data_IF_509014019755
#
_entry.id   IF_509014019755
#
_cell.length_a   1.000
_cell.length_b   1.000
_cell.length_c   1.000
_cell.angle_alpha   90.00
_cell.angle_beta   90.00
_cell.angle_gamma   90.00
#
_symmetry.space_group_name_H-M   'P 1'
#
loop_
_entity.id
_entity.type
_entity.pdbx_description
1 polymer ?
#
# COMPACT_ATOMS: atom_id res chain seq x y z
N UNK A 1 23.67 17.03 -16.51
CA UNK A 1 22.97 15.90 -16.26
C UNK A 1 22.59 15.25 -17.24
N UNK A 2 22.82 14.39 -17.62
CA UNK A 2 22.65 13.36 -19.27
C UNK A 2 21.42 13.08 -19.67
N UNK A 3 21.00 13.38 -20.62
CA UNK A 3 19.05 12.67 -21.16
C UNK A 3 18.88 11.56 -20.53
N UNK A 4 19.84 10.46 -20.49
CA UNK A 4 19.73 9.37 -20.28
C UNK A 4 18.16 8.78 -18.50
N UNK A 5 19.34 10.20 -17.70
CA UNK A 5 18.97 9.64 -16.16
C UNK A 5 17.59 10.26 -15.76
N UNK A 6 16.89 11.47 -16.98
CA UNK A 6 15.88 11.89 -17.10
C UNK A 6 14.97 10.54 -17.74
N UNK A 7 15.15 9.59 -18.38
CA UNK A 7 14.15 8.77 -18.98
C UNK A 7 14.07 7.87 -17.53
N UNK A 8 15.27 7.27 -16.85
CA UNK A 8 15.17 6.28 -15.76
C UNK A 8 14.49 6.88 -15.09
N UNK A 9 14.83 8.19 -14.32
CA UNK A 9 13.80 8.33 -13.23
C UNK A 9 12.47 8.49 -13.56
N UNK A 10 12.21 8.87 -15.01
CA UNK A 10 10.47 8.76 -15.40
C UNK A 10 9.42 7.66 -15.18
N UNK A 11 10.91 6.58 -15.65
CA UNK A 11 10.09 5.08 -15.92
C UNK A 11 9.61 4.83 -14.38
N UNK A 12 11.03 4.96 -13.67
CA UNK A 12 10.61 4.70 -12.05
C UNK A 12 9.44 5.10 -11.63
N UNK A 13 9.36 6.21 -11.47
CA UNK A 13 8.48 7.55 -11.40
C UNK A 13 6.83 6.75 -11.94
N UNK A 14 7.07 6.66 -12.81
CA UNK A 14 5.70 6.02 -13.61
C UNK A 14 5.53 4.41 -12.98
N UNK A 15 6.26 3.60 -12.59
CA UNK A 15 6.04 2.66 -11.84
C UNK A 15 5.85 2.30 -10.53
N UNK A 16 6.54 3.19 -10.06
CA UNK A 16 5.83 3.98 -8.75
C UNK A 16 4.56 4.22 -8.33
N UNK A 17 3.81 5.34 -9.48
CA UNK A 17 2.67 5.73 -9.71
C UNK A 17 1.47 4.21 -9.89
N UNK A 18 2.33 3.42 -10.75
CA UNK A 18 0.80 2.48 -10.99
C UNK A 18 1.11 1.67 -10.04
N UNK A 19 2.23 1.31 -8.93
CA UNK A 19 2.21 0.40 -7.90
C UNK A 19 1.60 1.05 -7.06
N UNK A 20 1.21 2.54 -6.75
CA UNK A 20 0.81 2.81 -5.54
C UNK A 20 -0.75 3.28 -5.81
N UNK A 21 -1.15 3.50 -7.20
CA UNK A 21 -2.88 3.16 -7.47
C UNK A 21 -3.43 1.47 -7.39
N UNK A 22 -2.12 0.68 -7.73
CA UNK A 22 -2.42 -1.28 -7.79
C UNK A 22 -2.62 -1.20 -6.48
N UNK A 23 -2.09 -0.73 -5.22
CA UNK A 23 -2.04 -1.24 -3.93
C UNK A 23 -3.28 -0.50 -3.08
N UNK A 24 -3.22 0.95 -3.29
CA UNK A 24 -4.69 1.65 -3.28
C UNK A 24 -5.89 1.20 -4.08
N UNK A 25 -5.93 0.98 -4.82
CA UNK A 25 -7.00 -0.09 -5.51
C UNK A 25 -7.56 -1.10 -5.05
N UNK A 26 -6.42 -1.95 -4.85
CA UNK A 26 -6.98 -3.38 -3.88
C UNK A 26 -7.24 -3.21 -2.89
N UNK A 27 -6.92 -2.23 -2.04
CA UNK A 27 -7.34 -1.94 -0.50
C UNK A 27 -8.24 -1.18 -0.37
N UNK A 28 -8.85 -0.66 -1.45
CA UNK A 28 -10.36 0.27 -1.42
C UNK A 28 -11.10 -0.59 -1.78
N UNK A 29 -10.97 -2.16 -3.01
CA UNK A 29 -11.98 -3.11 -3.21
C UNK A 29 -11.97 -4.33 -2.27
N UNK A 30 -11.16 -4.29 -1.71
CA UNK A 30 -11.33 -5.49 -0.54
C UNK A 30 -12.14 -5.04 1.05
N UNK A 31 -12.36 -4.03 1.13
CA UNK A 31 -13.08 -2.39 1.92
C UNK A 31 -14.23 -2.90 1.37
N UNK A 32 -14.74 -2.38 -0.14
CA UNK A 32 -15.96 -2.33 -0.45
C UNK A 32 -17.00 -3.88 -0.45
N UNK A 33 -15.92 -4.85 -1.00
CA UNK A 33 -16.87 -6.36 -0.77
C UNK A 33 -16.51 -6.67 0.32
N UNK A 34 -15.86 -5.96 1.60
CA UNK A 34 -15.79 -6.94 2.81
C UNK A 34 -16.61 -5.94 3.55
N UNK A 35 -17.69 -5.26 2.92
CA UNK A 35 -18.52 -4.39 3.28
C UNK A 35 -20.13 -4.59 3.54
N UNK A 36 -20.23 -5.03 1.76
CA UNK A 36 -21.44 -5.83 1.58
C UNK A 36 -21.51 -7.13 1.96
N UNK A 37 -20.73 -7.40 3.26
CA UNK A 37 -21.15 -9.00 4.19
C UNK A 37 -21.33 -9.97 3.62
N UNK A 38 -20.96 -10.29 2.34
CA UNK A 38 -21.14 -11.96 1.85
C UNK A 38 -20.01 -12.39 1.81
N UNK A 39 -19.87 -13.50 2.70
CA UNK A 39 -18.95 -14.07 3.13
C UNK A 39 -18.09 -15.70 2.56
N UNK A 40 -18.53 -15.34 1.21
CA UNK A 40 -18.25 -16.20 0.29
C UNK A 40 -17.43 -15.64 -0.57
N UNK A 41 -17.31 -14.09 -0.50
CA UNK A 41 -16.26 -13.36 -1.01
C UNK A 41 -14.73 -13.69 -0.39
N UNK A 42 -14.02 -14.29 0.45
CA UNK A 42 -13.27 -15.10 1.03
C UNK A 42 -12.00 -14.95 0.00
N UNK A 43 -12.12 -16.07 -0.58
CA UNK A 43 -11.56 -16.54 -1.50
C UNK A 43 -10.89 -15.40 -2.75
N UNK A 44 -11.98 -14.82 -2.94
CA UNK A 44 -11.55 -13.37 -3.81
C UNK A 44 -10.61 -12.42 -3.25
N UNK A 45 -11.21 -12.22 -2.06
CA UNK A 45 -10.07 -11.25 -1.02
C UNK A 45 -8.86 -11.55 -1.03
N UNK A 46 -9.24 -12.93 -0.68
CA UNK A 46 -7.34 -13.41 -1.06
C UNK A 46 -6.99 -13.18 -1.86
N UNK A 47 -7.39 -13.60 -3.16
CA UNK A 47 -6.60 -12.97 -4.42
C UNK A 47 -6.29 -12.17 -4.56
N UNK A 48 -7.25 -11.50 -4.63
CA UNK A 48 -6.60 -9.71 -4.60
C UNK A 48 -5.64 -9.36 -3.76
N UNK A 49 -5.94 -9.81 -2.08
CA UNK A 49 -4.82 -9.37 -1.62
C UNK A 49 -3.12 -9.80 -2.51
N UNK A 50 -3.13 -11.39 -2.69
CA UNK A 50 -2.01 -12.15 -2.85
C UNK A 50 -1.18 -11.67 -4.19
N UNK A 51 -2.05 -12.08 -4.86
CA UNK A 51 -1.50 -10.86 -6.78
C UNK A 51 -1.90 -9.91 -7.09
N UNK A 52 -1.85 -9.19 -6.31
CA UNK A 52 -2.00 -7.47 -6.72
C UNK A 52 -1.42 -6.61 -5.64
N UNK A 53 -2.10 -7.17 -4.39
CA UNK A 53 -1.71 -5.81 -3.13
C UNK A 53 -0.42 -5.83 -2.42
N UNK A 54 -0.01 -7.34 -2.37
CA UNK A 54 1.49 -7.81 -1.97
C UNK A 54 2.54 -7.66 -2.95
N UNK A 55 2.52 -7.99 -4.29
CA UNK A 55 3.31 -7.34 -5.17
C UNK A 55 3.72 -6.02 -5.08
N UNK A 56 2.51 -5.12 -5.21
CA UNK A 56 2.85 -3.97 -5.01
C UNK A 56 3.42 -3.07 -3.64
N UNK A 57 2.86 -3.55 -2.52
CA UNK A 57 3.42 -3.45 -1.82
C UNK A 57 4.28 -3.25 -1.30
N UNK A 58 5.47 -4.34 -2.26
CA UNK A 58 7.29 -4.60 -2.23
C UNK A 58 7.53 -3.59 -3.36
N UNK A 59 7.31 -3.73 -4.55
CA UNK A 59 7.26 -3.09 -5.83
C UNK A 59 7.63 -1.15 -5.58
N UNK A 60 6.45 -0.78 -4.76
CA UNK A 60 6.47 0.69 -4.15
C UNK A 60 7.70 1.03 -3.25
N UNK A 61 8.42 0.54 -2.23
CA UNK A 61 9.50 0.29 -1.09
C UNK A 61 10.46 0.31 -2.00
N UNK A 62 10.51 -0.43 -2.89
CA UNK A 62 11.76 -0.89 -4.34
C UNK A 62 12.08 0.30 -4.99
N UNK A 63 10.71 0.52 -5.73
CA UNK A 63 10.80 2.37 -6.63
C UNK A 63 10.74 3.38 -6.11
N UNK A 64 10.75 3.51 -4.69
CA UNK A 64 10.99 4.25 -4.13
C UNK A 64 12.23 4.50 -3.46
N UNK A 65 12.77 3.62 -3.23
CA UNK A 65 14.57 3.32 -2.98
C UNK A 65 15.20 3.78 -4.38
N UNK A 66 14.69 3.22 -5.38
CA UNK A 66 15.71 3.45 -6.86
C UNK A 66 15.51 5.48 -7.25
N UNK A 67 13.98 5.86 -7.09
CA UNK A 67 14.31 7.11 -7.24
C UNK A 67 15.19 8.02 -6.27
N UNK A 68 15.49 7.62 -4.99
CA UNK A 68 16.12 8.34 -3.66
C UNK A 68 17.09 8.12 -4.09
N UNK A 69 18.10 7.26 -4.87
CA UNK A 69 19.37 6.97 -5.19
C UNK A 69 19.75 7.94 -6.33
N UNK A 70 18.73 8.25 -7.59
CA UNK A 70 19.30 8.83 -8.30
C UNK A 70 18.84 10.29 -7.79
N UNK A 71 18.52 10.85 -6.61
CA UNK A 71 18.33 11.93 -6.08
C UNK A 71 18.33 11.64 -4.68
N UNK A 72 19.35 11.54 -4.25
CA UNK A 72 19.49 11.96 -2.73
C UNK A 72 18.96 12.92 -1.47
N UNK A 73 18.37 14.13 -2.20
CA UNK A 73 18.45 14.99 -1.86
C UNK A 73 16.93 14.57 -0.96
N UNK A 74 15.87 14.18 -1.76
CA UNK A 74 15.05 14.00 -1.33
C UNK A 74 14.68 13.19 0.34
N UNK A 75 15.90 12.18 0.68
CA UNK A 75 15.74 11.55 2.19
C UNK A 75 16.50 12.84 3.02
N UNK A 76 17.12 14.04 2.59
CA UNK A 76 17.50 15.69 3.62
C UNK A 76 15.99 16.20 3.77
N UNK A 77 14.87 15.86 3.16
CA UNK A 77 13.66 16.63 3.00
C UNK A 77 12.85 15.86 4.62
N UNK A 78 12.51 15.91 5.30
CA UNK A 78 11.52 16.13 6.51
C UNK A 78 10.73 15.35 6.37
N UNK A 79 9.71 15.95 5.35
CA UNK A 79 8.82 15.47 4.69
C UNK A 79 8.54 13.94 4.30
N UNK A 80 9.75 13.19 3.54
CA UNK A 80 9.84 12.40 2.77
C UNK A 80 9.70 11.01 3.85
N UNK A 81 10.94 11.84 4.95
CA UNK A 81 11.16 10.85 6.21
C UNK A 81 9.77 10.23 6.80
N UNK A 82 8.58 11.34 7.18
CA UNK A 82 7.37 10.86 7.42
C UNK A 82 6.70 10.28 6.53
N UNK A 83 6.54 9.86 5.43
CA UNK A 83 6.13 9.45 4.17
C UNK A 83 6.60 7.98 4.27
N UNK A 84 7.90 7.54 4.96
CA UNK A 84 8.45 6.21 4.73
C UNK A 84 8.18 5.82 6.08
N UNK A 85 7.74 6.42 7.31
CA UNK A 85 7.53 5.82 8.55
C UNK A 85 5.86 5.63 8.60
N UNK A 86 4.99 6.79 7.77
CA UNK A 86 3.61 5.99 7.17
C UNK A 86 3.54 4.87 6.25
N UNK A 87 4.40 4.91 5.35
CA UNK A 87 4.61 3.82 4.31
C UNK A 87 4.68 2.19 5.38
N UNK A 88 6.02 2.67 5.85
CA UNK A 88 6.02 1.20 6.62
C UNK A 88 4.91 0.84 7.51
N UNK A 89 4.41 1.78 8.78
CA UNK A 89 3.29 1.31 9.07
C UNK A 89 1.89 0.80 8.75
N UNK A 90 1.83 0.84 7.39
CA UNK A 90 1.03 0.91 6.27
C UNK A 90 0.96 -0.30 5.89
N UNK A 91 2.34 -0.86 5.45
CA UNK A 91 2.86 -2.02 5.60
C UNK A 91 2.07 -2.91 6.98
N UNK A 92 2.87 -2.54 7.70
CA UNK A 92 2.55 -3.80 9.33
C UNK A 92 0.55 -3.91 9.13
N UNK A 93 0.13 -2.56 9.01
CA UNK A 93 -1.93 -3.21 9.06
C UNK A 93 -1.84 -3.60 7.62
N UNK A 94 -1.56 -3.98 6.71
CA UNK A 94 -2.24 -4.93 5.70
C UNK A 94 -1.81 -6.03 5.50
N UNK A 95 -0.02 -6.56 6.00
CA UNK A 95 0.28 -7.64 6.35
C UNK A 95 -0.89 -8.20 7.82
N UNK A 96 -0.93 -7.33 9.06
CA UNK A 96 -1.72 -8.01 10.24
C UNK A 96 -3.69 -8.23 9.85
N UNK A 97 -3.88 -7.64 8.83
CA UNK A 97 -5.37 -7.85 8.17
C UNK A 97 -4.85 -9.16 7.28
N UNK A 98 -4.35 -9.45 5.98
CA UNK A 98 -3.83 -10.63 5.71
C UNK A 98 -3.87 -11.78 6.49
N UNK A 99 -2.82 -11.63 7.92
CA UNK A 99 -3.22 -12.67 8.41
C UNK A 99 -3.86 -13.14 9.17
N UNK A 100 -4.87 -12.22 10.02
CA UNK A 100 -6.33 -12.77 10.09
C UNK A 100 -6.72 -13.66 9.50
N UNK A 101 -7.17 -12.94 7.96
CA UNK A 101 -7.60 -13.34 6.15
C UNK A 101 -7.36 -14.91 6.32
N UNK A 102 -6.00 -15.34 6.66
CA UNK A 102 -5.46 -16.67 6.23
C UNK A 102 -5.47 -18.08 7.51
N UNK A 103 -5.36 -17.31 9.03
CA UNK A 103 -5.14 -18.25 9.88
C UNK A 103 -5.44 -17.83 10.89
N UNK A 104 -6.96 -17.31 10.41
CA UNK A 104 -8.27 -16.90 11.88
C UNK A 104 -9.55 -17.42 11.05
N UNK A 105 -10.31 -17.55 12.33
CA UNK A 105 -11.63 -18.30 11.87
C UNK A 105 -12.27 -16.73 11.75
N UNK A 106 -13.15 -16.18 10.16
CA UNK A 106 -13.63 -15.21 10.09
C UNK A 106 -15.26 -15.47 10.32
N UNK A 107 -15.73 -16.57 11.15
CA UNK A 107 -17.18 -16.58 11.67
C UNK A 107 -17.03 -15.99 12.82
N UNK A 108 -15.75 -15.48 13.35
CA UNK A 108 -16.29 -14.88 14.29
C UNK A 108 -16.06 -13.19 14.33
N UNK A 109 -17.18 -12.83 14.95
CA UNK A 109 -17.28 -11.19 15.00
C UNK A 109 -16.21 -10.01 15.04
N UNK A 110 -15.03 -10.47 16.66
CA UNK A 110 -14.37 -9.90 16.81
C UNK A 110 -13.36 -10.09 15.88
N UNK A 111 -13.05 -10.87 15.53
CA UNK A 111 -11.79 -11.25 14.26
C UNK A 111 -11.62 -10.30 13.23
N UNK A 112 -13.59 -10.64 12.62
CA UNK A 112 -13.84 -9.93 11.43
C UNK A 112 -13.79 -8.54 11.77
N UNK A 113 -14.23 -7.75 13.11
CA UNK A 113 -13.79 -6.68 13.24
C UNK A 113 -12.03 -6.22 12.85
N UNK A 114 -11.80 -6.88 13.97
CA UNK A 114 -10.26 -6.97 13.79
C UNK A 114 -9.01 -6.75 12.58
N UNK A 115 -9.63 -7.65 11.82
CA UNK A 115 -9.47 -7.45 10.03
C UNK A 115 -10.21 -6.24 9.68
N UNK A 116 -11.14 -6.15 9.46
CA UNK A 116 -11.88 -4.44 8.87
C UNK A 116 -10.92 -3.17 9.73
N UNK A 117 -10.48 -3.34 11.01
CA UNK A 117 -9.60 -2.29 11.65
C UNK A 117 -8.25 -1.78 11.03
N UNK A 118 -7.68 -3.51 11.11
CA UNK A 118 -6.27 -3.09 10.19
C UNK A 118 -6.48 -2.89 8.82
N UNK A 119 -7.81 -3.23 8.02
CA UNK A 119 -7.78 -2.78 6.53
C UNK A 119 -7.91 -1.20 6.26
N UNK A 120 -8.44 -0.73 7.36
CA UNK A 120 -9.27 0.46 7.39
C UNK A 120 -7.63 1.91 8.15
N UNK A 121 -6.95 1.20 8.78
CA UNK A 121 -5.89 2.06 9.01
C UNK A 121 -4.73 1.78 8.24
N UNK A 122 -4.59 0.63 7.30
CA UNK A 122 -4.04 0.57 5.86
C UNK A 122 -4.73 1.67 5.31
N UNK A 123 -6.22 1.58 5.17
CA UNK A 123 -6.49 2.20 4.14
C UNK A 123 -6.12 3.82 4.25
N UNK A 124 -6.22 4.45 5.73
CA UNK A 124 -5.81 5.54 6.32
C UNK A 124 -4.48 6.08 5.73
N UNK A 125 -3.72 5.26 6.21
CA UNK A 125 -2.28 5.40 5.77
C UNK A 125 -1.92 5.65 4.42
N UNK A 126 -2.36 4.59 3.66
CA UNK A 126 -2.18 5.26 1.95
C UNK A 126 -2.39 6.64 1.96
N UNK A 127 -4.41 6.72 1.94
CA UNK A 127 -4.75 8.14 1.80
C UNK A 127 -3.57 9.25 2.59
N UNK A 128 -2.92 9.26 3.09
CA UNK A 128 -2.33 10.56 4.49
C UNK A 128 -1.06 10.50 3.37
N UNK A 129 -0.54 9.17 2.95
CA UNK A 129 0.85 9.04 1.88
C UNK A 129 0.54 10.18 0.75
N UNK A 130 -0.67 10.19 0.17
CA UNK A 130 -1.30 10.06 -1.33
C UNK A 130 -1.20 12.22 -0.86
N UNK A 131 -2.29 12.23 0.28
CA UNK A 131 -2.84 13.49 0.74
C UNK A 131 -1.20 14.38 1.12
N UNK A 132 -0.17 14.17 1.52
CA UNK A 132 1.33 14.77 1.83
C UNK A 132 2.21 14.39 1.03
N UNK A 133 1.47 14.31 -0.76
CA UNK A 133 2.06 14.36 -1.97
C UNK A 133 1.47 15.82 -2.77
N UNK A 134 0.66 16.14 -1.84
CA UNK A 134 -0.30 17.84 -2.48
C UNK A 134 0.21 18.82 -1.55
N UNK A 135 1.30 19.01 -0.99
CA UNK A 135 1.83 20.03 -0.47
C UNK A 135 3.47 19.76 -0.56
N UNK A 136 3.29 20.85 -1.95
CA UNK A 136 4.94 21.04 -2.43
C UNK A 136 4.74 21.39 -3.58
#
# INVERSE_FOLDING_TARGET
MNIENLTYYNVVKFLHLIGMAAWFGTALTVSIIWSRKNTNDKALILDLITKVEMPASFFIPLSGVLMSIDRMYWLTIGWMQIKICIGLLTVVFTHLSRSKLIHSDMGNDYIKQKFTMNRNLGLLGLSLIIVIVGFN
#
